data_IF_212011162765
#
_entry.id   IF_212011162765
#
_cell.length_a   1.000
_cell.length_b   1.000
_cell.length_c   1.000
_cell.angle_alpha   90.00
_cell.angle_beta   90.00
_cell.angle_gamma   90.00
#
_symmetry.space_group_name_H-M   'P 1'
#
loop_
_entity.id
_entity.type
_entity.pdbx_description
1 polymer ?
#
# COMPACT_ATOMS: atom_id res chain seq x y z
N UNK A 1 24.93 -33.16 2.52
CA UNK A 1 23.50 -34.20 2.02
C UNK A 1 23.11 -34.23 3.07
N UNK A 2 23.26 -34.58 4.29
CA UNK A 2 22.40 -34.62 5.35
C UNK A 2 21.66 -33.76 6.03
N UNK A 3 22.46 -32.09 5.56
CA UNK A 3 21.73 -31.07 6.37
C UNK A 3 20.81 -30.14 5.71
N UNK A 4 20.47 -30.57 4.56
CA UNK A 4 19.85 -30.09 3.44
C UNK A 4 18.19 -30.57 3.45
N UNK A 5 18.89 -31.80 4.42
CA UNK A 5 17.13 -32.39 4.30
C UNK A 5 16.19 -32.06 5.31
N UNK A 6 17.11 -31.59 6.55
CA UNK A 6 15.96 -30.92 7.59
C UNK A 6 15.56 -29.76 7.16
N UNK A 7 15.97 -28.88 6.65
CA UNK A 7 15.30 -27.55 6.45
C UNK A 7 14.44 -27.77 5.66
N UNK A 8 14.40 -28.41 4.67
CA UNK A 8 12.91 -28.15 3.40
C UNK A 8 11.16 -28.98 4.14
N UNK A 9 11.14 -28.70 5.74
CA UNK A 9 9.71 -28.94 6.18
C UNK A 9 9.23 -27.68 6.89
N UNK A 10 9.58 -26.42 6.51
CA UNK A 10 8.83 -25.46 6.97
C UNK A 10 8.69 -24.35 5.86
N UNK A 11 7.87 -24.59 4.64
CA UNK A 11 6.56 -24.19 3.59
C UNK A 11 5.83 -25.01 3.54
N UNK A 12 4.65 -24.70 4.19
CA UNK A 12 3.18 -25.74 3.97
C UNK A 12 2.62 -23.97 3.70
N UNK A 13 1.66 -24.33 1.94
CA UNK A 13 1.41 -23.18 1.53
C UNK A 13 0.34 -22.38 2.77
N UNK A 14 0.05 -21.28 2.77
CA UNK A 14 -0.75 -20.42 3.88
C UNK A 14 -2.21 -21.04 3.42
N UNK A 15 -2.60 -21.46 2.37
CA UNK A 15 -3.66 -21.75 2.35
C UNK A 15 -3.85 -22.91 3.19
N UNK A 16 -2.91 -24.35 3.47
CA UNK A 16 -2.78 -25.62 4.24
C UNK A 16 -3.28 -24.94 5.74
N UNK A 17 -2.70 -24.09 5.79
CA UNK A 17 -2.34 -23.71 7.30
C UNK A 17 -3.88 -22.83 7.33
N UNK A 18 -4.98 -22.26 6.93
CA UNK A 18 -5.69 -21.47 6.98
C UNK A 18 -6.75 -22.44 7.20
N UNK A 19 -6.41 -23.95 5.96
CA UNK A 19 -7.35 -24.68 6.04
C UNK A 19 -7.52 -25.25 7.68
N UNK A 20 -6.21 -25.90 8.01
CA UNK A 20 -6.43 -26.24 9.29
C UNK A 20 -6.25 -25.93 10.50
N UNK A 21 -6.62 -24.17 10.63
CA UNK A 21 -7.07 -23.02 11.50
C UNK A 21 -8.58 -24.05 11.51
N UNK A 22 -9.20 -23.57 9.86
CA UNK A 22 -10.86 -23.69 9.90
C UNK A 22 -11.37 -24.73 10.25
N UNK A 23 -10.46 -26.10 9.84
CA UNK A 23 -10.94 -27.51 10.31
C UNK A 23 -11.14 -27.69 11.94
N UNK A 24 -10.11 -27.04 12.53
CA UNK A 24 -9.89 -27.27 13.81
C UNK A 24 -10.84 -26.45 14.88
N UNK A 25 -11.07 -25.03 14.38
CA UNK A 25 -12.40 -24.30 14.37
C UNK A 25 -13.88 -24.87 14.61
N UNK A 26 -13.59 -25.56 13.60
CA UNK A 26 -15.04 -26.47 12.92
C UNK A 26 -15.66 -27.58 14.36
N UNK A 27 -13.78 -28.29 14.06
CA UNK A 27 -14.24 -29.58 15.34
C UNK A 27 -14.21 -29.01 16.92
N UNK A 28 -13.61 -27.93 17.00
CA UNK A 28 -13.97 -28.04 18.74
C UNK A 28 -15.36 -27.22 18.59
N UNK A 29 -16.48 -27.02 17.84
CA UNK A 29 -17.79 -26.40 17.47
C UNK A 29 -18.31 -27.27 17.74
N UNK A 30 -18.46 -28.64 16.79
CA UNK A 30 -18.85 -29.98 16.62
C UNK A 30 -18.84 -30.74 18.29
N UNK A 31 -17.48 -30.49 18.73
CA UNK A 31 -17.33 -31.34 19.90
C UNK A 31 -17.96 -30.61 21.04
N UNK A 32 -18.36 -29.22 21.34
CA UNK A 32 -19.01 -28.10 21.76
C UNK A 32 -20.35 -28.78 22.25
N UNK A 33 -21.09 -28.76 20.60
CA UNK A 33 -22.14 -28.69 20.46
C UNK A 33 -22.88 -30.33 20.81
N UNK A 34 -21.61 -31.36 21.08
CA UNK A 34 -22.43 -32.89 21.26
C UNK A 34 -21.87 -33.32 22.60
N UNK A 35 -21.53 -32.31 23.67
CA UNK A 35 -21.15 -32.70 24.95
C UNK A 35 -21.86 -31.50 25.92
N UNK A 36 -22.69 -30.71 25.84
CA UNK A 36 -23.60 -29.73 26.65
C UNK A 36 -25.18 -29.83 26.60
N UNK A 37 -25.96 -29.55 27.43
CA UNK A 37 -27.55 -29.22 27.29
C UNK A 37 -27.43 -28.29 26.63
N UNK A 38 -28.98 -27.88 26.19
CA UNK A 38 -29.43 -26.67 25.37
C UNK A 38 -29.19 -25.35 25.41
N UNK A 39 -29.05 -25.20 26.60
CA UNK A 39 -28.85 -23.47 27.80
C UNK A 39 -27.36 -23.32 27.86
N UNK A 40 -26.34 -24.51 27.66
CA UNK A 40 -25.07 -24.14 27.74
C UNK A 40 -24.64 -23.96 25.80
N UNK A 41 -25.21 -24.57 25.22
CA UNK A 41 -25.27 -24.54 23.46
C UNK A 41 -25.49 -23.00 23.29
N UNK A 42 -26.95 -22.58 23.57
CA UNK A 42 -27.11 -21.48 23.44
C UNK A 42 -25.96 -20.31 23.95
N UNK A 43 -25.14 -20.22 25.09
CA UNK A 43 -24.61 -19.71 25.58
C UNK A 43 -23.08 -19.42 24.85
N UNK A 44 -22.63 -20.72 24.40
CA UNK A 44 -21.62 -20.61 23.78
C UNK A 44 -21.70 -19.71 22.32
N UNK A 45 -22.35 -20.12 21.74
CA UNK A 45 -23.15 -19.72 20.47
C UNK A 45 -22.75 -18.28 19.98
N UNK A 46 -23.66 -17.35 21.09
CA UNK A 46 -23.75 -16.68 21.57
C UNK A 46 -22.45 -15.61 22.08
N UNK A 47 -21.61 -16.30 22.92
CA UNK A 47 -20.45 -15.83 22.65
C UNK A 47 -19.29 -16.02 21.58
N UNK A 48 -19.48 -16.67 21.06
CA UNK A 48 -18.63 -16.91 19.57
C UNK A 48 -19.18 -15.98 18.50
N UNK A 49 -20.52 -15.84 18.56
CA UNK A 49 -20.97 -14.51 17.73
C UNK A 49 -20.41 -12.95 17.79
N UNK A 50 -20.22 -12.60 18.96
CA UNK A 50 -19.44 -11.21 19.71
C UNK A 50 -18.31 -11.40 19.63
N UNK A 51 -17.16 -12.78 18.39
CA UNK A 51 -15.47 -12.21 18.84
C UNK A 51 -15.51 -13.07 17.48
N UNK A 52 -16.31 -12.30 16.52
CA UNK A 52 -15.36 -12.19 15.02
C UNK A 52 -15.88 -10.56 14.92
N UNK A 53 -14.31 -10.13 15.88
CA UNK A 53 -14.33 -8.48 15.31
C UNK A 53 -14.11 -8.00 13.67
N UNK A 54 -15.14 -7.90 12.99
CA UNK A 54 -15.11 -7.06 11.51
C UNK A 54 -13.91 -6.28 11.42
N UNK A 55 -12.78 -6.86 10.64
CA UNK A 55 -11.54 -5.48 10.41
C UNK A 55 -11.73 -5.14 9.63
N UNK A 56 -12.16 -3.42 9.73
CA UNK A 56 -12.20 -2.77 8.28
C UNK A 56 -11.21 -2.93 7.29
N UNK A 57 -11.58 -3.11 5.98
CA UNK A 57 -10.17 -3.50 5.06
C UNK A 57 -9.96 -2.18 4.10
N UNK A 58 -8.68 -1.50 3.88
CA UNK A 58 -8.68 -0.36 2.84
C UNK A 58 -8.63 -1.41 1.54
N UNK A 59 -9.38 -0.84 0.83
CA UNK A 59 -9.98 -1.40 -0.61
C UNK A 59 -9.51 -0.92 -1.86
N UNK A 60 -8.94 0.98 -1.90
CA UNK A 60 -8.42 1.69 -2.43
C UNK A 60 -7.88 2.49 -2.28
N UNK A 61 -6.48 2.95 -2.88
CA UNK A 61 -5.63 3.90 -2.48
C UNK A 61 -5.51 4.47 -3.85
N UNK A 62 -5.47 6.15 -3.61
CA UNK A 62 -5.34 7.00 -4.75
C UNK A 62 -4.42 8.14 -4.19
N UNK A 63 -2.81 7.87 -4.43
CA UNK A 63 -2.33 8.80 -4.27
C UNK A 63 -1.66 9.97 -5.51
N UNK A 64 -1.50 11.14 -5.53
CA UNK A 64 -0.51 12.26 -5.98
C UNK A 64 0.98 12.81 -5.52
N UNK A 65 1.11 12.25 -6.57
CA UNK A 65 2.95 12.58 -5.91
C UNK A 65 3.05 14.21 -6.03
N UNK A 66 3.98 14.51 -5.07
CA UNK A 66 4.24 16.14 -5.28
C UNK A 66 6.10 16.56 -5.87
N UNK A 67 6.02 17.36 -6.74
CA UNK A 67 7.67 17.07 -6.76
C UNK A 67 7.68 18.79 -6.03
N UNK A 68 7.49 19.13 -5.00
CA UNK A 68 8.40 19.90 -4.13
C UNK A 68 9.24 19.67 -2.96
N UNK A 69 10.12 20.37 -2.57
CA UNK A 69 11.08 20.22 -1.27
C UNK A 69 10.30 20.46 -0.53
N UNK A 70 9.10 20.36 -0.51
CA UNK A 70 8.60 20.44 1.21
C UNK A 70 8.15 18.94 1.60
N UNK A 71 7.85 18.95 3.46
CA UNK A 71 7.67 17.52 3.89
C UNK A 71 6.81 16.85 3.05
N UNK A 72 6.08 17.77 2.80
CA UNK A 72 5.17 16.25 1.56
C UNK A 72 5.53 16.20 0.58
N UNK A 73 4.74 14.89 0.30
CA UNK A 73 5.95 14.30 -0.40
C UNK A 73 4.67 13.37 -1.58
N UNK A 74 3.29 13.36 -1.03
CA UNK A 74 2.26 12.97 -1.78
C UNK A 74 0.66 13.58 -1.06
N UNK A 75 -0.23 13.11 -1.90
CA UNK A 75 -1.91 13.94 -1.54
C UNK A 75 -2.47 13.34 -1.64
N UNK A 76 -3.64 12.58 -1.51
CA UNK A 76 -4.74 11.41 -1.67
C UNK A 76 -5.65 11.30 -0.81
N UNK A 77 -6.28 10.35 -1.22
CA UNK A 77 -7.15 9.73 -0.66
C UNK A 77 -7.16 8.44 -0.64
N UNK A 78 -8.37 7.64 0.64
CA UNK A 78 -8.26 5.76 0.56
C UNK A 78 -9.97 5.83 0.93
N UNK A 79 -10.12 4.34 0.33
CA UNK A 79 -11.63 3.90 0.89
C UNK A 79 -11.48 2.57 1.88
N UNK A 80 -12.15 2.36 2.65
CA UNK A 80 -12.37 1.27 3.39
C UNK A 80 -13.85 0.24 2.49
N UNK A 81 -13.40 -0.57 2.71
CA UNK A 81 -14.65 -1.99 2.29
C UNK A 81 -15.59 -1.25 1.11
N UNK A 82 -14.42 -0.59 0.10
CA UNK A 82 -15.29 -0.16 -1.04
C UNK A 82 -16.98 0.66 -0.32
N UNK A 83 -17.00 0.93 0.45
CA UNK A 83 -18.31 1.95 1.51
C UNK A 83 -18.30 3.17 1.20
N UNK A 84 -16.71 3.89 2.33
CA UNK A 84 -16.49 4.78 2.80
C UNK A 84 -14.84 5.29 2.44
N UNK A 85 -14.72 6.51 1.98
CA UNK A 85 -13.77 6.89 0.97
C UNK A 85 -13.66 8.47 2.41
N UNK A 86 -11.90 8.50 2.23
CA UNK A 86 -11.39 9.63 3.09
C UNK A 86 -10.51 9.93 2.47
N UNK A 87 -10.38 11.63 2.28
CA UNK A 87 -9.82 11.96 0.95
C UNK A 87 -8.56 13.55 2.17
N UNK A 88 -7.60 13.63 1.36
CA UNK A 88 -7.24 14.37 2.67
C UNK A 88 -5.74 14.13 2.92
N UNK A 89 -5.68 12.86 2.79
CA UNK A 89 -4.29 12.02 3.23
C UNK A 89 -2.95 12.68 2.84
N UNK A 90 -2.19 12.65 3.62
CA UNK A 90 -1.19 12.85 3.10
C UNK A 90 0.54 12.50 3.67
N UNK A 91 0.82 12.10 2.54
CA UNK A 91 2.02 11.17 3.13
C UNK A 91 3.67 12.54 3.11
N UNK A 92 4.15 12.36 4.06
CA UNK A 92 5.40 13.47 4.51
C UNK A 92 6.55 12.54 4.82
N UNK A 93 7.54 13.40 5.02
CA UNK A 93 8.86 12.89 5.39
C UNK A 93 9.10 13.50 6.24
N UNK A 94 9.80 12.95 7.43
CA UNK A 94 10.50 13.59 9.03
C UNK A 94 11.59 13.88 8.56
N UNK A 95 12.48 14.73 9.64
CA UNK A 95 14.08 15.15 9.15
C UNK A 95 15.11 13.61 9.22
N UNK A 96 14.54 12.51 9.76
CA UNK A 96 15.27 11.81 9.72
C UNK A 96 14.78 10.64 8.39
N UNK A 97 13.75 11.05 7.48
CA UNK A 97 14.25 10.89 5.88
C UNK A 97 13.18 9.32 5.90
N UNK A 98 12.06 9.30 7.42
CA UNK A 98 11.34 8.27 7.24
C UNK A 98 9.80 9.29 6.52
N UNK A 99 9.44 8.19 5.89
CA UNK A 99 7.90 8.28 5.31
C UNK A 99 7.14 8.07 6.23
N UNK A 100 6.03 8.86 6.51
CA UNK A 100 4.82 8.47 7.37
C UNK A 100 3.27 9.18 7.02
N UNK A 101 2.59 8.73 7.32
CA UNK A 101 1.08 9.30 6.77
C UNK A 101 0.29 10.24 7.67
N UNK A 102 0.24 11.22 7.74
CA UNK A 102 -0.83 12.64 8.06
C UNK A 102 -2.02 12.32 7.06
N UNK A 103 -3.19 12.13 8.43
CA UNK A 103 -4.16 12.16 8.32
C UNK A 103 -4.77 13.48 7.76
N UNK A 104 -6.09 13.28 7.58
CA UNK A 104 -7.04 14.71 7.28
C UNK A 104 -6.88 15.77 8.50
N UNK A 105 -6.38 16.81 8.30
CA UNK A 105 -6.38 17.88 9.39
C UNK A 105 -7.22 19.27 9.32
N UNK A 106 -8.00 19.61 10.29
CA UNK A 106 -8.11 21.03 10.05
C UNK A 106 -7.43 21.93 11.19
N UNK A 107 -7.34 23.16 11.02
CA UNK A 107 -6.68 24.13 11.27
C UNK A 107 -7.99 24.87 12.70
N UNK A 108 -7.78 24.98 13.73
CA UNK A 108 -8.28 25.44 14.69
C UNK A 108 -9.02 27.32 14.48
N UNK A 109 -9.61 27.62 15.38
CA UNK A 109 -9.49 29.07 15.74
C UNK A 109 -8.15 29.60 16.59
N UNK A 110 -7.52 28.93 17.20
CA UNK A 110 -6.23 28.50 18.16
C UNK A 110 -5.07 28.59 17.49
N UNK A 111 -5.03 28.10 15.93
CA UNK A 111 -4.32 27.77 15.51
C UNK A 111 -3.88 26.36 15.65
N UNK A 112 -4.68 25.83 16.47
CA UNK A 112 -4.07 24.19 16.25
C UNK A 112 -4.92 23.53 15.78
N UNK A 113 -3.91 22.19 14.94
CA UNK A 113 -4.49 21.29 14.34
C UNK A 113 -5.58 20.26 14.84
N UNK A 114 -6.52 19.73 14.47
CA UNK A 114 -6.91 18.25 14.11
C UNK A 114 -7.39 17.60 13.54
N UNK A 115 -7.00 16.10 13.80
CA UNK A 115 -7.43 15.07 12.78
C UNK A 115 -8.74 15.20 12.40
N UNK A 116 -9.62 15.31 11.57
CA UNK A 116 -11.04 15.16 11.40
C UNK A 116 -11.06 13.55 11.01
N UNK A 117 -10.65 12.92 10.60
CA UNK A 117 -10.83 11.34 10.49
C UNK A 117 -9.44 10.43 10.63
N UNK A 118 -9.83 9.50 11.90
CA UNK A 118 -8.52 9.44 11.96
C UNK A 118 -8.94 7.10 12.65
N UNK A 119 -8.01 6.63 12.58
CA UNK A 119 -8.13 5.53 13.38
C UNK A 119 -8.37 4.82 14.84
N UNK A 120 -9.19 4.23 15.05
CA UNK A 120 -9.56 4.06 16.57
C UNK A 120 -8.52 2.78 17.23
N UNK A 121 -8.66 1.51 16.32
CA UNK A 121 -7.36 0.75 16.86
C UNK A 121 -6.36 0.71 16.04
N UNK A 122 -5.24 0.21 17.00
CA UNK A 122 -3.74 -0.17 16.23
C UNK A 122 -4.13 -0.82 15.12
N UNK A 123 -4.85 -1.74 14.80
CA UNK A 123 -4.76 -2.50 13.45
C UNK A 123 -4.95 -2.06 12.58
N UNK A 124 -6.10 -1.18 12.58
CA UNK A 124 -7.09 -0.38 11.16
C UNK A 124 -5.98 0.50 10.94
N UNK A 125 -5.05 1.08 11.89
CA UNK A 125 -3.91 2.52 11.72
C UNK A 125 -2.97 1.76 11.04
N UNK A 126 -2.31 0.45 11.49
CA UNK A 126 -1.38 -0.37 10.66
C UNK A 126 -1.63 -0.89 9.23
N UNK A 127 -2.76 -1.07 8.94
CA UNK A 127 -3.48 -1.27 8.17
C UNK A 127 -3.34 -0.04 7.17
N UNK A 128 -4.22 1.08 7.15
CA UNK A 128 -4.11 2.11 6.42
C UNK A 128 -3.09 2.67 6.07
N UNK A 129 -1.82 2.79 7.22
CA UNK A 129 -0.59 3.33 6.99
C UNK A 129 -0.04 2.58 6.16
N UNK A 130 -0.18 1.21 5.99
CA UNK A 130 0.86 0.46 5.32
C UNK A 130 0.65 0.60 3.72
N UNK A 131 -0.80 0.28 3.37
CA UNK A 131 -1.50 0.50 2.24
C UNK A 131 -1.11 1.42 1.80
N UNK A 132 -0.92 2.60 2.40
CA UNK A 132 -0.62 4.13 1.41
C UNK A 132 0.68 4.09 1.49
N UNK A 133 1.64 3.88 2.61
CA UNK A 133 3.17 4.11 1.88
C UNK A 133 3.79 2.81 0.99
N UNK A 134 2.94 1.94 0.87
CA UNK A 134 3.05 0.96 0.33
C UNK A 134 2.97 1.57 -1.36
N UNK A 135 1.79 2.24 -2.12
CA UNK A 135 1.31 2.55 -2.60
C UNK A 135 2.30 3.88 -3.64
N UNK A 136 2.53 4.75 -2.08
CA UNK A 136 3.59 5.70 -2.49
C UNK A 136 4.98 5.13 -3.06
N UNK A 137 5.69 4.14 -2.46
CA UNK A 137 6.67 3.32 -3.17
C UNK A 137 6.51 2.83 -4.54
N UNK A 138 5.28 2.06 -4.40
CA UNK A 138 5.15 1.79 -6.09
C UNK A 138 4.91 2.99 -6.77
N UNK A 139 4.38 4.12 -6.78
CA UNK A 139 4.08 5.04 -7.33
C UNK A 139 5.39 5.92 -8.30
N UNK A 140 6.16 6.00 -6.78
CA UNK A 140 7.44 6.57 -7.36
C UNK A 140 8.79 5.42 -7.81
N UNK A 141 8.65 4.09 -7.70
CA UNK A 141 9.39 3.19 -8.59
C UNK A 141 8.67 3.61 -10.13
N UNK A 142 7.09 3.39 -10.15
CA UNK A 142 7.04 3.74 -11.41
C UNK A 142 7.50 5.25 -11.94
N UNK A 143 7.51 6.40 -11.86
CA UNK A 143 8.21 7.46 -12.11
C UNK A 143 9.31 7.37 -12.43
N UNK A 144 10.01 7.01 -11.47
CA UNK A 144 11.73 6.91 -11.47
C UNK A 144 11.78 5.82 -13.24
N UNK A 145 11.18 4.79 -12.92
CA UNK A 145 11.08 4.04 -14.57
C UNK A 145 10.94 5.04 -15.85
N UNK A 146 10.06 5.52 -15.86
CA UNK A 146 9.22 6.23 -17.01
C UNK A 146 10.35 7.09 -16.92
N UNK A 147 10.96 7.84 -16.74
CA UNK A 147 11.86 9.32 -16.34
C UNK A 147 13.47 8.59 -17.29
N UNK A 148 13.61 7.52 -16.48
CA UNK A 148 14.56 6.71 -17.32
C UNK A 148 14.83 6.40 -18.68
N UNK A 149 13.25 5.95 -18.91
CA UNK A 149 13.38 5.59 -20.84
C UNK A 149 13.02 6.65 -21.61
N UNK A 150 12.21 7.95 -21.25
CA UNK A 150 12.29 9.16 -22.05
C UNK A 150 14.05 9.75 -21.77
N UNK A 151 14.65 9.41 -20.93
CA UNK A 151 16.35 10.32 -21.11
C UNK A 151 16.85 9.91 -22.10
N UNK A 152 16.16 8.06 -22.28
CA UNK A 152 17.41 7.09 -23.35
C UNK A 152 16.78 7.75 -24.69
N UNK A 153 15.73 8.49 -24.91
CA UNK A 153 15.26 8.48 -26.67
C UNK A 153 15.68 9.90 -26.98
N UNK A 154 16.43 10.95 -26.20
CA UNK A 154 16.59 12.03 -26.90
C UNK A 154 17.55 12.08 -27.06
N UNK A 155 18.53 10.98 -27.11
CA UNK A 155 19.45 10.85 -27.46
C UNK A 155 20.19 10.40 -28.77
N UNK A 156 18.97 10.00 -29.45
CA UNK A 156 19.01 9.17 -31.09
C UNK A 156 18.41 10.05 -31.55
N UNK A 157 18.37 11.66 -31.67
CA UNK A 157 18.13 12.24 -32.45
C UNK A 157 18.93 13.48 -33.40
N UNK A 158 20.21 14.29 -32.03
CA UNK A 158 20.91 14.66 -32.31
C UNK A 158 22.08 14.27 -33.17
N UNK A 159 22.36 12.98 -33.49
CA UNK A 159 23.76 12.66 -34.13
C UNK A 159 23.43 12.97 -35.92
N UNK A 160 21.97 12.88 -35.75
CA UNK A 160 21.61 12.90 -37.28
C UNK A 160 21.81 13.72 -38.31
N UNK A 161 21.74 15.32 -37.92
CA UNK A 161 21.69 16.20 -38.35
C UNK A 161 23.46 16.75 -38.74
N UNK A 162 24.42 16.72 -38.22
CA UNK A 162 25.41 17.41 -38.45
C UNK A 162 26.74 16.60 -39.65
N UNK A 163 26.11 15.64 -40.25
CA UNK A 163 27.16 14.56 -40.99
C UNK A 163 26.78 15.34 -42.30
N UNK A 164 25.94 16.17 -42.70
CA UNK A 164 25.47 16.79 -44.23
C UNK A 164 25.97 17.97 -44.32
N UNK A 165 27.76 18.64 -44.47
CA UNK A 165 28.18 19.17 -45.93
C UNK A 165 29.64 18.88 -45.84
N UNK A 166 30.46 18.94 -46.33
CA UNK A 166 30.30 20.27 -47.77
C UNK A 166 30.80 19.52 -49.02
N UNK A 167 29.95 20.33 -50.52
CA UNK A 167 30.64 20.27 -52.02
C UNK A 167 30.81 21.13 -52.44
N UNK A 168 31.94 21.76 -53.02
CA UNK A 168 32.13 22.83 -53.43
C UNK A 168 31.69 22.97 -54.75
N UNK A 169 30.95 24.32 -54.85
CA UNK A 169 30.67 25.09 -56.57
C UNK A 169 31.87 25.89 -57.23
N UNK A 170 32.43 25.03 -57.78
CA UNK A 170 32.85 25.99 -58.97
C UNK A 170 32.61 27.19 -59.07
N UNK A 171 33.41 28.46 -59.51
CA UNK A 171 33.39 29.82 -60.07
C UNK A 171 32.62 30.06 -61.42
N UNK A 172 31.86 30.74 -61.77
CA UNK A 172 32.51 31.68 -62.78
C UNK A 172 31.78 32.88 -63.13
N UNK A 173 33.29 34.25 -63.19
CA UNK A 173 33.16 35.29 -63.66
C UNK A 173 32.06 35.64 -64.41
N UNK A 174 31.36 37.06 -64.49
CA UNK A 174 31.77 37.89 -64.89
C UNK A 174 31.18 39.69 -64.32
#
# INVERSE_FOLDING_TARGET
MFIDMMQRQRQFPLQIQLLNSLKLRYLRILRAMKQHSHRQRQHVLATIDRKEILIMQVSEVRLNLLKTDTAVKAIGSFALDGAFAVRGVRVMEDKNGHNFVAFPSREKQDGSYEDIAFPLSKELYASITGAIIDEYKQQVEKQEQAQNQEASQEQTQTEAESAAAPAPKKGKSR
#
